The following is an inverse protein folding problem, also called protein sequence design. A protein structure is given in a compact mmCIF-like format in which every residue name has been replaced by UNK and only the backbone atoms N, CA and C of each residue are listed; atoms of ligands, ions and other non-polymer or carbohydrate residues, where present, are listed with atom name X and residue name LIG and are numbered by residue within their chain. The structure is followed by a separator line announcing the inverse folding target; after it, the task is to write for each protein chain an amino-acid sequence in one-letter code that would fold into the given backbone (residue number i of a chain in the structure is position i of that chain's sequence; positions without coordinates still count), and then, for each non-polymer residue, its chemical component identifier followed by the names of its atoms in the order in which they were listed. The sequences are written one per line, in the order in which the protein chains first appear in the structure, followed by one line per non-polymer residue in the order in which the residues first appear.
data_IF_768521154267
#
_entry.id   IF_768521154267
#
_cell.length_a   1.000
_cell.length_b   1.000
_cell.length_c   1.000
_cell.angle_alpha   90.00
_cell.angle_beta   90.00
_cell.angle_gamma   90.00
#
_symmetry.space_group_name_H-M   'P 1'
#
loop_
_entity.id
_entity.type
_entity.pdbx_description
1 polymer ?
#
# COMPACT_ATOMS: atom_id res chain seq x y z
N UNK A 1 -26.67 16.13 2.07
CA UNK A 1 -24.72 15.27 2.57
C UNK A 1 -25.27 14.35 2.99
N UNK A 2 -25.79 13.47 1.89
CA UNK A 2 -26.06 11.57 2.29
C UNK A 2 -25.14 10.61 1.15
N UNK A 3 -24.53 11.49 -0.06
CA UNK A 3 -24.14 10.47 -1.09
C UNK A 3 -22.63 9.89 -0.03
N UNK A 4 -22.23 10.67 0.94
CA UNK A 4 -20.62 10.76 1.87
C UNK A 4 -20.79 9.48 2.70
N UNK A 5 -22.29 9.78 3.44
CA UNK A 5 -22.35 8.78 4.30
C UNK A 5 -22.91 7.09 3.80
N UNK A 6 -23.02 7.28 2.70
CA UNK A 6 -23.14 5.93 1.32
C UNK A 6 -22.27 5.22 1.08
N UNK A 7 -21.26 6.30 0.37
CA UNK A 7 -20.06 5.73 0.24
C UNK A 7 -18.70 5.51 1.19
N UNK A 8 -18.54 5.75 2.38
CA UNK A 8 -18.32 5.33 3.86
C UNK A 8 -18.51 3.83 4.20
N UNK A 9 -20.22 3.94 4.27
CA UNK A 9 -21.27 2.78 4.19
C UNK A 9 -20.54 1.66 3.53
N UNK A 10 -20.67 1.56 2.09
CA UNK A 10 -20.27 0.70 1.84
C UNK A 10 -18.69 0.16 1.59
N UNK A 11 -18.08 0.98 1.51
CA UNK A 11 -16.89 1.14 1.58
C UNK A 11 -16.41 0.24 3.25
N UNK A 12 -16.91 0.34 3.87
CA UNK A 12 -16.72 -0.49 5.89
C UNK A 12 -17.44 -1.83 5.68
N UNK A 13 -18.39 -1.67 4.52
CA UNK A 13 -19.16 -3.42 4.64
C UNK A 13 -18.53 -3.77 3.56
N UNK A 14 -17.38 -3.50 2.56
CA UNK A 14 -16.48 -4.53 1.31
C UNK A 14 -15.41 -4.62 2.83
N UNK A 15 -14.59 -3.69 3.47
CA UNK A 15 -13.62 -3.77 4.21
C UNK A 15 -13.58 -4.65 5.54
N UNK A 16 -15.09 -4.99 5.73
CA UNK A 16 -15.59 -5.62 7.40
C UNK A 16 -15.52 -7.41 7.01
N UNK A 17 -15.68 -7.48 5.60
CA UNK A 17 -16.02 -9.06 4.93
C UNK A 17 -14.95 -9.65 4.84
N UNK A 18 -13.54 -9.27 4.75
CA UNK A 18 -12.73 -10.33 5.27
C UNK A 18 -12.36 -11.60 6.39
N UNK A 19 -12.36 -12.69 5.95
CA UNK A 19 -12.14 -13.50 6.83
C UNK A 19 -10.89 -13.62 7.16
N UNK A 20 -10.80 -14.16 8.44
CA UNK A 20 -9.45 -14.43 9.34
C UNK A 20 -8.27 -15.03 8.17
N UNK A 21 -8.68 -15.79 7.19
CA UNK A 21 -7.83 -16.42 6.68
C UNK A 21 -7.33 -16.12 5.35
N UNK A 22 -8.77 -14.34 5.09
CA UNK A 22 -7.51 -13.90 3.96
C UNK A 22 -6.58 -12.90 4.79
N UNK A 23 -6.38 -13.18 6.11
CA UNK A 23 -5.57 -12.05 6.82
C UNK A 23 -3.86 -12.93 6.67
N UNK A 24 -3.95 -14.27 6.64
CA UNK A 24 -2.99 -15.03 6.74
C UNK A 24 -1.79 -14.72 5.83
N UNK A 25 -0.63 -14.74 6.10
CA UNK A 25 0.46 -14.03 4.89
C UNK A 25 0.54 -12.83 5.10
N UNK A 26 -0.80 -11.53 5.26
CA UNK A 26 -0.50 -10.32 5.45
C UNK A 26 0.78 -9.84 6.68
N UNK A 27 1.81 -8.66 5.97
CA UNK A 27 2.80 -8.67 6.61
C UNK A 27 2.56 -7.50 6.72
N UNK A 28 2.04 -6.47 5.75
CA UNK A 28 2.19 -4.93 5.79
C UNK A 28 0.74 -4.62 5.45
N UNK A 29 0.72 -3.15 6.24
CA UNK A 29 -0.32 -2.63 6.10
C UNK A 29 -0.85 -2.16 4.51
N UNK A 30 0.13 -1.90 4.04
CA UNK A 30 0.23 -1.15 2.22
C UNK A 30 1.46 -1.29 2.14
N UNK A 31 0.83 -1.73 0.38
CA UNK A 31 2.27 -1.57 -0.45
C UNK A 31 2.05 0.07 -1.26
N UNK A 32 3.23 0.69 -0.87
CA UNK A 32 3.61 1.81 -1.67
C UNK A 32 3.90 1.91 -3.33
N UNK A 33 3.27 1.69 -4.16
CA UNK A 33 3.88 1.54 -6.00
C UNK A 33 3.89 3.34 -6.13
N UNK A 34 5.25 3.76 -6.69
CA UNK A 34 5.35 5.43 -6.77
C UNK A 34 6.60 5.20 -7.72
N UNK A 35 6.76 5.85 -8.82
CA UNK A 35 7.71 6.47 -9.82
C UNK A 35 9.15 6.72 -9.11
N UNK A 36 10.12 6.17 -9.15
CA UNK A 36 11.71 6.67 -8.84
C UNK A 36 11.65 7.89 -8.83
N UNK A 37 11.11 8.73 -10.09
CA UNK A 37 11.24 10.40 -9.89
C UNK A 37 10.63 11.23 -8.84
N UNK A 38 9.68 10.43 -8.37
CA UNK A 38 8.94 11.21 -7.31
C UNK A 38 9.65 10.45 -5.84
N UNK A 39 10.67 9.85 -5.61
CA UNK A 39 11.15 9.16 -4.24
C UNK A 39 11.57 10.33 -3.28
N UNK A 40 11.83 11.01 -3.28
CA UNK A 40 12.34 12.52 -2.71
C UNK A 40 11.26 12.74 -1.69
N UNK A 41 9.78 12.91 -2.11
CA UNK A 41 8.82 13.68 -1.72
C UNK A 41 8.51 12.18 -0.80
N UNK A 42 8.22 11.33 -1.83
CA UNK A 42 7.79 9.85 -0.75
C UNK A 42 8.41 10.10 0.33
N UNK A 43 9.76 9.43 0.09
CA UNK A 43 10.61 9.02 1.24
C UNK A 43 10.91 9.95 2.70
N UNK A 44 10.76 11.30 2.13
CA UNK A 44 10.89 12.67 3.09
C UNK A 44 9.64 13.30 3.18
N UNK A 45 8.48 13.12 3.24
CA UNK A 45 6.95 13.30 3.62
C UNK A 45 5.78 12.26 3.86
N UNK A 46 6.05 11.24 2.47
CA UNK A 46 4.84 10.27 2.55
C UNK A 46 5.01 9.33 3.46
N UNK A 47 5.71 8.49 3.60
CA UNK A 47 6.49 7.30 4.45
C UNK A 47 6.74 7.74 5.75
N UNK A 48 7.10 8.81 5.85
CA UNK A 48 7.55 9.18 7.57
C UNK A 48 6.36 9.11 8.28
N UNK A 49 5.02 10.12 7.56
CA UNK A 49 3.59 10.10 7.88
C UNK A 49 2.90 8.64 8.36
N UNK A 50 3.06 7.76 6.86
CA UNK A 50 2.63 6.79 7.49
C UNK A 50 3.46 5.74 8.54
N UNK A 51 4.48 5.57 8.86
CA UNK A 51 5.36 4.71 9.36
C UNK A 51 5.63 5.46 10.97
N UNK A 52 5.23 6.99 10.86
CA UNK A 52 5.58 7.31 12.43
C UNK A 52 4.40 7.75 13.06
N UNK A 53 3.80 8.75 12.25
CA UNK A 53 2.58 9.07 13.09
C UNK A 53 1.06 7.83 12.95
N UNK A 54 1.16 7.12 12.23
CA UNK A 54 0.05 6.07 12.26
C UNK A 54 1.03 5.04 12.59
N UNK A 55 1.94 4.63 12.53
CA UNK A 55 2.59 3.26 13.19
C UNK A 55 2.36 2.26 11.95
N UNK A 56 2.18 2.67 10.70
CA UNK A 56 1.62 1.70 9.66
C UNK A 56 2.54 0.71 9.21
N UNK A 57 2.94 -0.68 9.45
CA UNK A 57 4.15 -1.13 8.24
C UNK A 57 3.40 -0.95 6.78
N UNK A 58 4.49 -0.60 6.14
CA UNK A 58 4.56 -0.64 4.55
C UNK A 58 5.34 -0.89 4.22
N UNK A 59 5.31 -1.83 3.04
CA UNK A 59 6.11 -2.29 1.57
C UNK A 59 6.13 -1.48 0.50
N UNK A 60 7.76 -0.67 0.70
CA UNK A 60 7.98 -0.36 -0.85
C UNK A 60 9.20 -0.67 -1.34
N UNK A 61 9.26 -0.44 -2.87
CA UNK A 61 10.53 -1.45 -3.43
C UNK A 61 12.07 -0.70 -3.35
N UNK A 62 12.39 -0.20 -2.74
CA UNK A 62 13.59 0.21 -2.22
C UNK A 62 14.32 0.07 -0.97
N UNK A 63 13.09 -1.03 -0.30
CA UNK A 63 13.32 -1.70 1.12
C UNK A 63 13.24 -3.10 1.14
N UNK A 64 11.66 -3.41 0.58
CA UNK A 64 11.50 -4.95 0.74
C UNK A 64 11.33 -5.91 -0.63
N UNK A 65 12.01 -5.60 -1.45
CA UNK A 65 12.19 -6.38 -2.95
C UNK A 65 13.63 -7.04 -2.33
N UNK A 66 13.39 -8.42 -2.66
CA UNK A 66 14.30 -9.37 -2.24
C UNK A 66 15.32 -9.34 -3.70
N UNK A 67 16.51 -9.15 -3.28
CA UNK A 67 17.82 -9.31 -4.76
C UNK A 67 17.32 -10.96 -5.04
N UNK A 68 17.69 -10.83 -6.49
CA UNK A 68 18.00 -12.36 -6.87
C UNK A 68 16.40 -12.44 -7.48
N UNK A 69 15.34 -11.49 -7.34
CA UNK A 69 13.95 -12.18 -7.71
C UNK A 69 13.80 -10.94 -8.96
N UNK A 70 12.95 -11.65 -9.57
CA UNK A 70 12.53 -10.38 -10.83
C UNK A 70 11.69 -9.14 -10.63
N UNK A 71 11.35 -8.13 -11.30
CA UNK A 71 10.83 -7.02 -10.40
C UNK A 71 9.03 -7.41 -10.58
N UNK A 72 8.68 -8.40 -11.21
CA UNK A 72 7.60 -8.75 -11.29
C UNK A 72 7.30 -9.64 -10.01
N UNK A 73 8.22 -10.71 -9.72
CA UNK A 73 7.82 -10.93 -8.58
C UNK A 73 7.77 -10.45 -7.40
N UNK A 74 8.69 -9.60 -7.52
CA UNK A 74 8.96 -8.92 -6.18
C UNK A 74 7.73 -7.72 -5.70
N UNK A 75 7.02 -6.99 -7.29
CA UNK A 75 5.56 -6.44 -7.23
C UNK A 75 4.52 -7.15 -6.49
N UNK A 76 5.00 -8.57 -7.52
CA UNK A 76 3.43 -9.62 -6.68
C UNK A 76 3.55 -9.65 -5.14
N UNK A 77 4.88 -10.16 -4.79
CA UNK A 77 5.07 -10.09 -3.32
C UNK A 77 4.53 -9.51 -2.62
N UNK A 78 4.53 -8.10 -2.38
CA UNK A 78 4.14 -7.08 -2.15
C UNK A 78 3.01 -6.36 -2.29
N UNK A 79 2.28 -7.11 -3.12
CA UNK A 79 0.47 -6.75 -3.18
C UNK A 79 0.19 -7.93 -2.37
N UNK A 80 0.84 -9.16 -2.56
CA UNK A 80 0.12 -10.39 -1.54
C UNK A 80 0.28 -10.56 -0.25
N UNK A 81 1.65 -9.84 0.03
CA UNK A 81 1.89 -9.29 1.74
C UNK A 81 1.19 -8.10 2.33
N UNK A 82 0.26 -7.65 1.14
CA UNK A 82 -0.33 -6.21 1.80
C UNK A 82 -1.75 -6.14 2.00
N UNK A 83 -2.05 -5.50 2.82
CA UNK A 83 -3.90 -5.44 3.00
C UNK A 83 -4.11 -4.52 2.35
N UNK A 84 -3.49 -3.35 1.39
CA UNK A 84 -4.04 -2.29 0.84
C UNK A 84 -2.76 -2.08 -0.52
N UNK A 85 -2.91 -1.92 -1.48
CA UNK A 85 -2.31 -0.94 -2.29
C UNK A 85 -2.34 0.37 -2.70
N UNK A 86 -1.27 1.59 -2.45
CA UNK A 86 -1.12 2.65 -2.91
C UNK A 86 -0.74 3.18 -3.51
N UNK A 87 -1.13 3.45 -4.96
CA UNK A 87 -0.32 4.02 -5.78
C UNK A 87 0.03 5.90 -5.97
N UNK A 88 0.91 6.60 -5.91
CA UNK A 88 1.51 7.68 -6.10
C UNK A 88 1.25 7.92 -7.35
N UNK A 89 0.38 8.40 -7.84
CA UNK A 89 -0.32 8.95 -9.31
C UNK A 89 0.29 10.12 -9.49
N UNK A 90 1.21 10.05 -10.92
CA UNK A 90 1.96 11.59 -11.47
C UNK A 90 2.47 11.49 -12.96
N UNK A 91 2.62 12.61 -13.37
CA UNK A 91 3.13 11.98 -14.48
C UNK A 91 4.24 11.27 -14.85
N UNK A 92 5.26 10.98 -13.70
CA UNK A 92 6.19 9.66 -14.06
C UNK A 92 5.74 8.46 -13.90
N UNK A 93 4.82 8.07 -13.21
CA UNK A 93 4.22 7.04 -13.04
C UNK A 93 3.41 6.31 -13.87
N UNK A 94 3.27 7.10 -15.01
CA UNK A 94 2.26 6.40 -16.47
C UNK A 94 3.14 6.25 -17.13
#
# INVERSE_FOLDING_TARGET
KMIWKWTRAKHHAITSQRKAEDLEGLRFHAFVSYSQKNADWVKSQFLPKLEGDYSLRVCHHERDFIPGKTIVQNILRCIEQSRRCVFVLSSHFV
#
